data_IF_789288412442
#
_entry.id   IF_789288412442
#
_cell.length_a   1.000
_cell.length_b   1.000
_cell.length_c   1.000
_cell.angle_alpha   90.00
_cell.angle_beta   90.00
_cell.angle_gamma   90.00
#
_symmetry.space_group_name_H-M   'P 1'
#
loop_
_entity.id
_entity.type
_entity.pdbx_description
1 polymer ?
#
# COMPACT_ATOMS: atom_id res chain seq x y z
N UNK A 1 1.93 -21.70 3.57
CA UNK A 1 1.74 -20.71 2.77
C UNK A 1 0.30 -20.89 2.18
N UNK A 2 -0.09 -19.63 1.96
CA UNK A 2 -1.08 -20.22 0.94
C UNK A 2 -0.01 -20.00 -0.74
N UNK A 3 -0.93 -20.45 -1.43
CA UNK A 3 -0.26 -20.21 -2.62
C UNK A 3 -0.40 -19.01 -3.54
N UNK A 4 0.42 -18.56 -3.82
CA UNK A 4 0.17 -17.21 -4.92
C UNK A 4 -0.69 -16.99 -5.56
N UNK A 5 -1.02 -18.01 -5.52
CA UNK A 5 -2.23 -18.60 -7.45
C UNK A 5 -3.64 -18.39 -6.39
N UNK A 6 -3.68 -19.20 -5.35
CA UNK A 6 -4.92 -18.66 -4.63
C UNK A 6 -5.18 -17.22 -4.02
N UNK A 7 -3.93 -16.94 -3.81
CA UNK A 7 -4.00 -14.75 -3.19
C UNK A 7 -4.64 -14.20 -4.88
N UNK A 8 -3.94 -14.59 -5.78
CA UNK A 8 -3.69 -14.07 -7.04
C UNK A 8 -5.43 -13.94 -7.37
N UNK A 9 -5.69 -15.52 -7.47
CA UNK A 9 -7.21 -15.35 -7.57
C UNK A 9 -8.69 -14.51 -6.90
N UNK A 10 -7.91 -14.17 -5.09
CA UNK A 10 -8.95 -13.61 -4.31
C UNK A 10 -8.87 -12.26 -5.18
N UNK A 11 -7.56 -11.43 -5.45
CA UNK A 11 -7.51 -9.94 -5.50
C UNK A 11 -7.68 -10.01 -7.20
N UNK A 12 -7.93 -10.78 -7.89
CA UNK A 12 -8.29 -10.63 -9.80
C UNK A 12 -9.34 -9.89 -10.14
N UNK A 13 -10.16 -9.25 -9.08
CA UNK A 13 -11.27 -8.02 -8.97
C UNK A 13 -10.70 -7.22 -9.23
N UNK A 14 -9.52 -6.30 -8.51
CA UNK A 14 -8.80 -5.55 -8.61
C UNK A 14 -8.34 -5.21 -9.88
N UNK A 15 -8.20 -4.46 -10.95
CA UNK A 15 -7.57 -4.22 -12.12
C UNK A 15 -6.81 -2.92 -11.45
N UNK A 16 -5.83 -3.54 -12.22
CA UNK A 16 -5.10 -2.43 -12.31
C UNK A 16 -4.98 -1.44 -13.29
N UNK A 17 -4.83 -0.41 -13.01
CA UNK A 17 -5.25 0.74 -13.85
C UNK A 17 -4.19 2.30 -13.92
N UNK A 18 -3.44 2.20 -14.89
CA UNK A 18 -2.00 2.56 -15.07
C UNK A 18 -2.36 4.40 -15.39
N UNK A 19 -3.33 4.79 -15.90
CA UNK A 19 -4.06 5.70 -16.32
C UNK A 19 -4.48 6.79 -15.04
N UNK A 20 -4.76 5.93 -13.71
CA UNK A 20 -5.41 6.60 -12.66
C UNK A 20 -3.80 6.29 -11.56
N UNK A 21 -2.85 5.37 -12.02
CA UNK A 21 -1.38 4.90 -10.88
C UNK A 21 -1.94 5.09 -9.39
N UNK A 22 -0.86 5.50 -8.55
CA UNK A 22 -0.49 5.51 -7.36
C UNK A 22 -0.70 6.88 -6.80
N UNK A 23 -1.97 6.90 -6.01
CA UNK A 23 -2.14 8.67 -5.95
C UNK A 23 -1.23 9.38 -4.98
N UNK A 24 -0.83 10.62 -5.25
CA UNK A 24 0.24 11.03 -4.75
C UNK A 24 1.68 10.55 -4.33
N UNK A 25 2.32 9.96 -5.70
CA UNK A 25 3.18 8.87 -5.90
C UNK A 25 3.23 9.22 -7.39
N UNK A 26 4.49 9.83 -7.97
CA UNK A 26 4.85 10.11 -8.88
C UNK A 26 5.51 8.60 -9.89
N UNK A 27 5.53 7.49 -9.31
CA UNK A 27 6.16 6.14 -9.87
C UNK A 27 5.47 4.67 -9.06
N UNK A 28 5.70 3.75 -9.30
CA UNK A 28 5.01 2.79 -8.72
C UNK A 28 5.71 2.53 -7.63
N UNK A 29 5.34 2.29 -6.22
CA UNK A 29 5.54 2.39 -4.87
C UNK A 29 6.32 0.68 -5.05
N UNK A 30 7.02 0.58 -3.95
CA UNK A 30 7.87 -0.62 -3.87
C UNK A 30 6.60 -1.71 -2.79
N UNK A 31 6.60 -2.69 -2.59
CA UNK A 31 5.94 -3.41 -1.69
C UNK A 31 6.13 -3.18 0.00
N UNK A 32 7.11 -2.56 0.29
CA UNK A 32 7.09 -2.05 1.59
C UNK A 32 6.40 -1.01 2.05
N UNK A 33 6.71 0.13 0.94
CA UNK A 33 5.81 1.01 1.02
C UNK A 33 4.28 0.79 1.32
N UNK A 34 3.62 0.27 0.20
CA UNK A 34 2.67 -0.37 0.35
C UNK A 34 2.15 -1.34 1.54
N UNK A 35 2.86 -2.23 2.34
CA UNK A 35 3.36 -2.43 3.55
C UNK A 35 2.67 -1.80 4.73
N UNK A 36 3.40 -0.27 4.76
CA UNK A 36 3.47 0.67 5.39
C UNK A 36 2.36 1.91 5.17
N UNK A 37 1.53 2.08 3.95
CA UNK A 37 1.22 3.39 3.66
C UNK A 37 -0.05 3.97 4.74
N UNK A 38 -0.30 3.09 5.35
CA UNK A 38 -1.35 3.12 6.52
C UNK A 38 -1.32 3.47 7.93
N UNK A 39 0.40 3.42 7.94
CA UNK A 39 0.72 4.14 8.96
C UNK A 39 1.84 5.44 9.22
N UNK A 40 2.01 5.54 7.91
CA UNK A 40 2.51 6.59 8.13
C UNK A 40 1.82 7.18 6.27
N UNK A 41 1.31 7.74 5.87
CA UNK A 41 -0.11 8.19 4.46
C UNK A 41 1.24 9.47 3.89
N UNK A 42 2.00 9.98 4.54
CA UNK A 42 2.93 11.02 4.16
C UNK A 42 4.50 10.38 3.42
N UNK A 43 4.05 8.86 3.83
CA UNK A 43 5.56 8.05 3.21
C UNK A 43 5.64 7.86 1.98
N UNK A 44 6.06 9.34 0.90
CA UNK A 44 6.43 9.22 -0.16
C UNK A 44 7.50 8.14 -0.47
N UNK A 45 7.87 7.18 -1.14
CA UNK A 45 8.01 6.09 -1.69
C UNK A 45 8.92 7.07 -2.86
N UNK A 46 10.05 7.62 -2.15
CA UNK A 46 11.19 8.39 -3.47
C UNK A 46 12.01 6.85 -4.02
N UNK A 47 11.25 6.19 -5.26
CA UNK A 47 11.84 5.81 -6.36
C UNK A 47 12.38 6.69 -7.33
N UNK A 48 13.46 7.13 -7.19
CA UNK A 48 13.83 8.19 -8.00
C UNK A 48 14.96 7.39 -8.98
N UNK A 49 14.98 6.78 -10.00
CA UNK A 49 15.55 6.00 -10.85
C UNK A 49 16.58 4.47 -10.13
N UNK A 50 16.07 4.78 -8.67
CA UNK A 50 16.89 3.96 -7.86
C UNK A 50 16.11 2.93 -7.15
N UNK A 51 15.38 1.69 -7.24
CA UNK A 51 14.53 1.05 -6.28
C UNK A 51 15.28 0.74 -4.85
N UNK A 52 16.34 1.19 -4.73
CA UNK A 52 17.64 0.61 -3.71
C UNK A 52 17.47 1.90 -2.37
N UNK A 53 16.87 2.79 -2.59
CA UNK A 53 16.69 4.12 -1.92
C UNK A 53 15.58 4.10 -0.74
N UNK A 54 14.46 3.72 -1.22
CA UNK A 54 13.69 4.07 -0.53
C UNK A 54 13.46 4.19 1.21
N UNK A 55 12.83 5.17 2.01
CA UNK A 55 12.91 5.12 3.02
C UNK A 55 13.07 4.41 3.91
N UNK A 56 11.28 3.58 3.63
CA UNK A 56 10.96 2.76 4.53
C UNK A 56 11.85 1.42 4.52
N UNK A 57 12.68 1.05 3.36
CA UNK A 57 13.45 -0.21 3.00
C UNK A 57 14.70 -0.01 3.50
N UNK A 58 14.98 1.45 3.68
CA UNK A 58 16.18 1.46 4.77
C UNK A 58 15.94 1.32 5.67
N UNK A 59 15.02 2.27 6.47
CA UNK A 59 14.65 1.94 8.22
C UNK A 59 14.72 0.78 8.38
N UNK A 60 14.20 -0.38 8.04
CA UNK A 60 13.80 -1.70 8.16
C UNK A 60 15.40 -2.84 7.88
N UNK A 61 16.17 -2.01 6.89
CA UNK A 61 17.35 -2.77 6.45
C UNK A 61 16.77 -3.96 5.63
N UNK A 62 16.28 -3.70 4.95
CA UNK A 62 15.74 -4.51 3.56
C UNK A 62 15.53 -3.66 2.32
N UNK A 63 15.74 -4.89 1.34
CA UNK A 63 16.32 -4.73 -0.08
C UNK A 63 14.81 -4.32 -0.51
N UNK A 64 14.25 -2.77 -1.09
CA UNK A 64 12.95 -2.97 -1.66
C UNK A 64 12.69 -3.72 -2.99
N UNK A 65 11.56 -4.59 -2.57
CA UNK A 65 10.47 -5.32 -3.41
C UNK A 65 9.76 -5.11 -4.73
N UNK A 66 9.79 -5.27 -5.77
CA UNK A 66 8.72 -4.60 -6.51
C UNK A 66 7.13 -5.48 -6.45
N UNK A 67 5.93 -4.84 -6.97
CA UNK A 67 5.01 -5.44 -6.45
C UNK A 67 4.72 -6.39 -7.80
N UNK A 68 4.37 -7.78 -6.98
CA UNK A 68 3.51 -9.24 -8.49
C UNK A 68 2.58 -8.51 -8.90
N UNK A 69 2.69 -8.56 -10.54
CA UNK A 69 2.35 -8.28 -11.54
C UNK A 69 0.57 -8.26 -10.83
N UNK A 70 0.21 -9.91 -10.74
CA UNK A 70 -0.64 -10.22 -9.99
C UNK A 70 -1.86 -9.71 -9.32
N UNK A 71 -0.91 -8.83 -8.16
CA UNK A 71 -1.58 -7.85 -7.02
C UNK A 71 -1.55 -6.57 -7.63
N UNK A 72 -0.96 -5.96 -8.39
CA UNK A 72 -0.91 -4.67 -8.96
C UNK A 72 -2.09 -4.12 -8.46
N UNK A 73 -2.85 -4.35 -9.13
CA UNK A 73 -5.11 -3.85 -9.09
C UNK A 73 -4.83 -3.46 -7.54
N UNK A 74 -4.96 -4.85 -7.07
CA UNK A 74 -4.87 -4.07 -5.51
C UNK A 74 -4.57 -3.44 -4.26
N UNK A 75 -2.36 -3.55 -4.91
CA UNK A 75 -2.11 -2.37 -4.49
C UNK A 75 -2.66 -1.01 -4.94
N UNK A 76 -2.70 -0.88 -5.81
CA UNK A 76 -3.60 0.08 -6.32
C UNK A 76 -4.67 0.45 -5.32
N UNK A 77 -5.63 -0.27 -5.38
CA UNK A 77 -6.62 -0.17 -4.76
C UNK A 77 -6.32 0.47 -3.48
N UNK A 78 -5.68 -0.35 -2.69
CA UNK A 78 -5.33 -0.76 -1.36
C UNK A 78 -4.41 1.39 -0.96
N UNK A 79 -3.71 1.08 -1.68
CA UNK A 79 -2.94 2.88 -1.96
C UNK A 79 -3.86 3.59 -1.72
N UNK A 80 -4.46 4.13 -3.06
CA UNK A 80 -5.65 5.40 -3.18
C UNK A 80 -6.62 5.49 -1.88
N UNK A 81 -7.16 4.02 -1.71
CA UNK A 81 -7.92 3.98 -0.57
C UNK A 81 -6.98 5.02 0.80
N UNK A 82 -6.26 4.46 1.20
CA UNK A 82 -5.69 4.68 1.97
C UNK A 82 -5.42 6.30 1.92
N UNK A 83 -4.75 6.82 0.92
CA UNK A 83 -4.49 7.98 0.52
C UNK A 83 -5.81 9.30 0.70
N UNK A 84 -7.18 8.53 -0.30
CA UNK A 84 -8.33 8.86 0.24
C UNK A 84 -8.56 9.51 1.71
N UNK A 85 -8.08 8.65 2.65
CA UNK A 85 -8.55 8.81 4.18
C UNK A 85 -7.88 10.00 4.26
N UNK A 86 -7.14 10.07 3.68
CA UNK A 86 -6.07 11.65 4.40
C UNK A 86 -6.50 12.97 3.95
N UNK A 87 -7.38 12.93 2.73
CA UNK A 87 -7.71 14.17 1.79
C UNK A 87 -9.46 14.11 2.66
N UNK A 88 -9.70 13.02 3.50
CA UNK A 88 -11.25 12.71 4.06
C UNK A 88 -10.73 13.06 5.64
N UNK A 89 -10.30 13.41 6.11
CA UNK A 89 -9.37 13.26 7.72
C UNK A 89 -10.17 14.87 7.98
N UNK A 90 -10.53 16.53 7.78
CA UNK A 90 -11.13 17.43 7.61
C UNK A 90 -13.30 16.36 7.90
N UNK A 91 -13.29 15.43 7.41
CA UNK A 91 -14.76 14.90 7.35
C UNK A 91 -15.03 13.78 8.71
N UNK A 92 -13.49 12.96 8.81
CA UNK A 92 -13.97 11.89 9.32
C UNK A 92 -13.46 12.26 11.01
N UNK A 93 -14.41 11.92 11.63
CA UNK A 93 -14.32 11.92 13.63
C UNK A 93 -13.12 10.89 13.84
N UNK A 94 -12.34 11.33 15.00
CA UNK A 94 -11.48 10.57 15.91
C UNK A 94 -11.99 8.90 15.88
N UNK A 95 -12.94 8.82 16.04
CA UNK A 95 -13.63 7.56 16.46
C UNK A 95 -13.65 6.46 15.40
N UNK A 96 -14.27 7.40 14.02
CA UNK A 96 -13.62 6.18 12.46
C UNK A 96 -12.64 6.18 12.12
N UNK A 97 -11.79 7.32 12.30
CA UNK A 97 -10.26 6.91 11.72
C UNK A 97 -9.47 6.31 12.51
N UNK A 98 -9.73 5.63 13.78
CA UNK A 98 -9.25 5.12 14.75
C UNK A 98 -9.84 3.29 14.78
N UNK A 99 -10.84 3.26 13.81
CA UNK A 99 -11.94 2.15 13.54
C UNK A 99 -10.99 1.75 12.39
N UNK A 100 -11.03 2.57 11.68
CA UNK A 100 -10.59 1.94 10.36
C UNK A 100 -8.83 1.60 10.29
N UNK A 101 -7.83 2.67 10.91
CA UNK A 101 -6.51 2.15 11.72
C UNK A 101 -6.70 0.59 11.98
N UNK A 102 -7.23 0.61 12.99
CA UNK A 102 -7.49 -1.05 13.53
C UNK A 102 -7.28 -2.04 12.78
N UNK A 103 -8.93 -1.74 11.55
CA UNK A 103 -9.31 -3.24 11.11
C UNK A 103 -7.61 -2.95 9.95
N UNK A 104 -7.23 -2.16 9.43
CA UNK A 104 -5.82 -2.70 8.47
C UNK A 104 -5.03 -3.42 9.39
N UNK A 105 -4.89 -2.63 11.25
CA UNK A 105 -3.32 -3.28 11.73
C UNK A 105 -4.26 -4.69 11.84
N UNK A 106 -5.25 -5.31 11.90
CA UNK A 106 -5.63 -6.27 11.98
C UNK A 106 -5.57 -7.34 11.03
N UNK A 107 -6.08 -6.86 9.46
CA UNK A 107 -5.74 -7.35 8.67
C UNK A 107 -3.92 -7.50 8.19
N UNK A 108 -3.57 -7.07 8.72
CA UNK A 108 -1.90 -6.98 8.55
C UNK A 108 -1.02 -7.87 9.72
N UNK A 109 -1.80 -8.21 10.38
CA UNK A 109 -1.57 -9.21 11.47
C UNK A 109 -2.17 -10.65 11.47
N UNK A 110 -3.23 -11.01 10.52
CA UNK A 110 -3.63 -12.42 10.14
C UNK A 110 -2.47 -13.20 9.38
N UNK A 111 -1.69 -12.27 9.05
CA UNK A 111 -0.86 -12.82 7.55
C UNK A 111 0.61 -13.62 8.11
N UNK A 112 0.72 -13.41 9.94
CA UNK A 112 1.77 -13.94 10.39
C UNK A 112 1.77 -15.34 10.88
#
# INVERSE_FOLDING_TARGET
>A
MASLDHIATIFSEYKYDKDVGFEGNSGMPCLACISEIDRDIYCVCVTNDDPATCVICKHYDKKCGSIPSELLGAAQWYWNFVAGLDVQKPLLNRRQLWRIRRALEDCGSGLA
#
